data_IF_088615276438
#
_entry.id   IF_088615276438
#
_cell.length_a   1.000
_cell.length_b   1.000
_cell.length_c   1.000
_cell.angle_alpha   90.00
_cell.angle_beta   90.00
_cell.angle_gamma   90.00
#
_symmetry.space_group_name_H-M   'P 1'
#
loop_
_entity.id
_entity.type
_entity.pdbx_description
1 polymer ?
#
# COMPACT_ATOMS: atom_id res chain seq x y z
N UNK A 1 8.10 7.27 -6.73
CA UNK A 1 6.84 7.33 -5.19
C UNK A 1 7.78 6.32 -4.65
N UNK A 2 8.52 7.40 -3.38
CA UNK A 2 8.88 6.72 -2.54
C UNK A 2 7.47 5.95 -1.52
N UNK A 3 7.53 4.76 -0.98
CA UNK A 3 6.61 4.49 -0.12
C UNK A 3 7.81 4.30 1.12
N UNK A 4 7.28 4.98 2.11
CA UNK A 4 8.03 4.97 3.30
C UNK A 4 7.57 3.63 4.00
N UNK A 5 8.06 3.14 4.96
CA UNK A 5 7.90 2.07 5.41
C UNK A 5 6.82 1.70 6.45
N UNK A 6 6.65 3.37 6.91
CA UNK A 6 5.34 3.08 7.89
C UNK A 6 4.16 3.71 7.28
N UNK A 7 4.03 3.47 6.07
CA UNK A 7 2.82 3.95 5.56
C UNK A 7 2.16 2.92 4.72
N UNK A 8 0.33 2.57 4.49
CA UNK A 8 -0.08 1.75 4.05
C UNK A 8 -1.01 2.36 2.82
N UNK A 9 -0.81 1.87 2.15
CA UNK A 9 -1.22 2.41 0.85
C UNK A 9 -2.65 1.32 0.13
N UNK A 10 -3.84 2.37 0.08
CA UNK A 10 -4.72 0.90 -0.92
C UNK A 10 -5.33 1.34 -1.64
N UNK A 11 -4.77 0.54 -2.80
CA UNK A 11 -5.54 1.42 -4.15
C UNK A 11 -6.80 0.95 -4.66
N UNK A 12 -7.08 1.05 -6.22
CA UNK A 12 -7.87 0.54 -7.04
C UNK A 12 -6.54 0.35 -8.34
N UNK A 13 -6.94 -0.84 -8.79
CA UNK A 13 -6.47 -1.42 -9.98
C UNK A 13 -7.50 -1.10 -10.99
N UNK A 14 -7.14 -0.46 -12.51
CA UNK A 14 -7.32 -0.48 -14.00
C UNK A 14 -7.01 -1.52 -14.52
N UNK A 15 -8.12 -1.70 -15.63
CA UNK A 15 -9.04 -1.60 -15.86
C UNK A 15 -10.26 -2.62 -15.21
N UNK A 16 -10.12 -3.64 -14.35
CA UNK A 16 -10.72 -4.44 -13.40
C UNK A 16 -10.79 -3.62 -11.85
N UNK A 17 -11.91 -3.13 -11.96
CA UNK A 17 -12.30 -2.36 -10.19
C UNK A 17 -11.86 -3.41 -8.84
N UNK A 18 -11.05 -3.57 -8.99
CA UNK A 18 -10.25 -4.39 -8.22
C UNK A 18 -9.35 -3.82 -6.93
N UNK A 19 -9.17 -4.39 -5.96
CA UNK A 19 -8.90 -3.26 -4.63
C UNK A 19 -7.68 -4.06 -3.93
N UNK A 20 -6.58 -3.63 -3.27
CA UNK A 20 -5.35 -4.21 -2.71
C UNK A 20 -4.83 -3.01 -1.98
N UNK A 21 -3.38 -3.67 -1.45
CA UNK A 21 -2.53 -3.00 -0.37
C UNK A 21 -1.78 -2.64 -1.72
N UNK A 22 -0.81 -1.61 -1.52
CA UNK A 22 0.67 -1.69 -2.15
C UNK A 22 1.87 -2.04 -1.02
N UNK A 23 2.62 -3.26 -1.67
CA UNK A 23 3.61 -3.88 -0.58
C UNK A 23 4.50 -3.86 -1.64
N UNK A 24 4.91 -2.91 -2.46
CA UNK A 24 6.59 -2.92 -3.13
C UNK A 24 6.23 -2.09 -4.68
N UNK A 25 7.26 -1.16 -4.90
CA UNK A 25 7.57 -0.70 -6.83
C UNK A 25 8.92 -1.34 -6.88
N UNK A 26 9.09 -1.54 -7.76
CA UNK A 26 10.23 -1.65 -8.78
C UNK A 26 9.90 -1.20 -10.04
N UNK A 27 10.97 -0.74 -10.74
CA UNK A 27 11.04 -0.12 -11.77
C UNK A 27 9.77 0.18 -12.92
N UNK A 28 9.13 1.04 -11.94
CA UNK A 28 7.69 1.47 -12.39
C UNK A 28 6.49 0.65 -12.03
N UNK A 29 6.43 -0.44 -11.74
CA UNK A 29 6.16 -1.13 -11.57
C UNK A 29 6.00 -1.23 -9.95
N UNK A 30 3.96 -0.87 -9.35
CA UNK A 30 3.72 -1.46 -8.38
C UNK A 30 3.40 -3.23 -8.14
N UNK A 31 3.63 -3.70 -6.66
CA UNK A 31 3.63 -4.74 -6.43
C UNK A 31 2.36 -4.36 -5.39
N UNK A 32 1.14 -5.19 -5.59
CA UNK A 32 -0.17 -5.47 -4.72
C UNK A 32 -0.42 -6.76 -4.40
N UNK A 33 -0.84 -6.48 -3.14
CA UNK A 33 -1.53 -7.80 -2.40
C UNK A 33 -2.83 -7.53 -2.65
N UNK A 34 -3.81 -7.98 -3.57
CA UNK A 34 -5.06 -7.64 -3.60
C UNK A 34 -5.92 -8.51 -2.79
N UNK A 35 -7.20 -7.94 -2.48
CA UNK A 35 -8.36 -8.61 -1.16
C UNK A 35 -8.36 -9.96 -1.25
N UNK A 36 -8.82 -10.20 -2.37
CA UNK A 36 -8.57 -11.88 -2.45
C UNK A 36 -7.28 -12.50 -2.04
N UNK A 37 -6.02 -11.91 -1.82
CA UNK A 37 -4.92 -12.82 -1.32
C UNK A 37 -4.03 -13.13 -2.70
N UNK A 38 -4.32 -12.50 -3.72
CA UNK A 38 -3.79 -12.42 -5.01
C UNK A 38 -2.52 -11.32 -4.94
N UNK A 39 -1.06 -12.05 -5.38
CA UNK A 39 -0.31 -11.08 -5.90
C UNK A 39 -0.28 -10.45 -7.03
N UNK A 40 0.18 -9.05 -7.36
CA UNK A 40 0.25 -8.68 -8.87
C UNK A 40 1.11 -7.64 -9.16
N UNK A 41 1.99 -7.72 -9.86
CA UNK A 41 2.69 -6.22 -10.58
C UNK A 41 2.03 -5.41 -11.75
N UNK A 42 1.47 -4.35 -11.57
CA UNK A 42 1.52 -3.41 -12.51
C UNK A 42 1.93 -2.12 -12.48
N UNK A 43 1.87 -1.68 -13.65
CA UNK A 43 2.16 -0.43 -14.20
C UNK A 43 1.36 0.85 -13.49
N UNK A 44 2.67 1.70 -12.96
CA UNK A 44 1.84 2.79 -11.52
C UNK A 44 0.70 3.39 -12.14
N UNK A 45 0.60 4.21 -13.60
CA UNK A 45 -0.27 4.70 -14.29
C UNK A 45 -1.92 4.01 -14.65
N UNK A 46 -1.59 2.61 -13.91
CA UNK A 46 -3.37 1.49 -13.68
C UNK A 46 -3.25 1.56 -12.46
N UNK A 47 -3.09 2.24 -11.55
CA UNK A 47 -2.97 2.40 -9.83
C UNK A 47 -3.44 3.65 -9.54
N UNK A 48 -4.96 3.50 -9.01
CA UNK A 48 -5.12 5.00 -8.30
C UNK A 48 -5.14 4.68 -6.80
N UNK A 49 -4.55 5.74 -6.16
CA UNK A 49 -4.73 5.67 -4.16
C UNK A 49 -5.74 5.83 -3.96
N UNK A 50 -6.39 4.98 -2.89
CA UNK A 50 -8.13 5.04 -2.67
C UNK A 50 -8.16 5.70 -0.84
N UNK A 51 -7.08 5.39 -0.44
CA UNK A 51 -6.72 5.79 1.02
C UNK A 51 -5.56 5.59 1.27
N UNK A 52 -4.46 6.20 2.53
CA UNK A 52 -3.45 6.00 2.98
C UNK A 52 -3.53 5.76 4.55
N UNK A 53 -2.91 5.05 5.39
CA UNK A 53 -2.84 5.04 6.16
C UNK A 53 -1.58 5.04 6.78
N UNK A 54 -1.39 6.35 7.86
CA UNK A 54 -0.05 6.12 8.71
C UNK A 54 -0.49 5.69 10.14
N UNK A 55 0.93 4.83 10.38
CA UNK A 55 1.24 4.25 11.20
C UNK A 55 1.67 5.37 12.46
N UNK A 56 1.09 6.01 13.11
CA UNK A 56 1.71 6.58 14.35
C UNK A 56 1.97 5.68 15.18
N UNK A 57 3.14 5.51 15.70
CA UNK A 57 3.63 5.02 16.83
C UNK A 57 3.37 5.83 17.87
N UNK A 58 2.10 5.16 19.11
CA UNK A 58 1.97 5.90 20.41
C UNK A 58 3.09 5.73 20.73
N UNK A 59 4.28 6.21 21.18
CA UNK A 59 5.07 6.86 22.42
C UNK A 59 4.23 6.46 23.87
N UNK A 60 3.37 5.72 23.87
CA UNK A 60 2.62 5.44 25.72
C UNK A 60 3.19 4.74 26.15
N UNK A 61 3.82 3.65 25.78
CA UNK A 61 4.12 2.40 25.98
C UNK A 61 5.14 2.26 26.72
N UNK A 62 6.24 3.16 26.94
CA UNK A 62 7.41 3.21 27.60
C UNK A 62 7.45 4.10 29.13
N UNK A 63 6.96 4.48 29.41
CA UNK A 63 6.59 5.34 30.64
C UNK A 63 5.73 4.54 31.90
N UNK A 64 5.92 2.91 31.94
CA UNK A 64 5.05 2.19 32.97
C UNK A 64 6.43 1.28 33.16
N UNK A 65 7.20 1.89 34.01
CA UNK A 65 8.40 1.16 35.32
C UNK A 65 8.93 2.29 36.26
#
# INVERSE_FOLDING_TARGET
>A
MKFEEKQKFTVQVYPSRKFGTVIGSNDGLIGILLDNGEYIDIPRERVRIVSVEVDHETKEDIFRL
#
